data_IF_107066722005
#
_entry.id   IF_107066722005
#
_cell.length_a   1.000
_cell.length_b   1.000
_cell.length_c   1.000
_cell.angle_alpha   90.00
_cell.angle_beta   90.00
_cell.angle_gamma   90.00
#
_symmetry.space_group_name_H-M   'P 1'
#
loop_
_entity.id
_entity.type
_entity.pdbx_description
1 polymer ?
#
# COMPACT_ATOMS: atom_id res chain seq x y z
N UNK A 1 -26.27 9.92 3.27
CA UNK A 1 -26.71 8.70 2.31
C UNK A 1 -25.43 8.42 1.38
N UNK A 2 -24.72 9.15 1.41
CA UNK A 2 -23.37 9.25 0.09
C UNK A 2 -22.49 8.12 0.60
N UNK A 3 -22.60 7.40 1.79
CA UNK A 3 -21.17 6.37 1.94
C UNK A 3 -21.09 5.13 1.60
N UNK A 4 -22.09 4.66 0.86
CA UNK A 4 -22.50 3.72 -0.25
C UNK A 4 -21.50 3.86 -1.10
N UNK A 5 -21.26 5.04 -2.06
CA UNK A 5 -20.81 5.06 -3.39
C UNK A 5 -19.33 5.46 -3.38
N UNK A 6 -19.27 6.22 -2.11
CA UNK A 6 -17.44 6.25 -1.60
C UNK A 6 -16.81 4.81 -1.50
N UNK A 7 -17.85 4.02 -1.27
CA UNK A 7 -17.01 2.53 -0.65
C UNK A 7 -16.63 2.09 -1.72
N UNK A 8 -18.41 1.64 -2.70
CA UNK A 8 -18.20 0.59 -4.01
C UNK A 8 -17.02 1.70 -4.87
N UNK A 9 -16.55 2.67 -4.98
CA UNK A 9 -15.66 2.54 -6.11
C UNK A 9 -14.70 2.25 -5.97
N UNK A 10 -13.76 2.55 -4.78
CA UNK A 10 -12.61 1.75 -4.92
C UNK A 10 -12.37 -0.16 -4.99
N UNK A 11 -13.70 -0.17 -4.00
CA UNK A 11 -13.85 -1.69 -4.28
C UNK A 11 -14.13 -2.22 -5.75
N UNK A 12 -14.61 -1.74 -6.71
CA UNK A 12 -14.67 -1.97 -7.90
C UNK A 12 -13.22 -1.99 -8.88
N UNK A 13 -12.17 -0.59 -8.29
CA UNK A 13 -11.23 -0.71 -8.79
C UNK A 13 -10.57 -1.48 -8.71
N UNK A 14 -10.34 -2.03 -7.32
CA UNK A 14 -9.73 -3.32 -6.51
C UNK A 14 -9.84 -4.71 -7.08
N UNK A 15 -11.26 -4.60 -7.68
CA UNK A 15 -11.82 -5.91 -7.79
C UNK A 15 -11.12 -6.24 -9.05
N UNK A 16 -11.45 -5.19 -10.33
CA UNK A 16 -10.50 -5.41 -11.39
C UNK A 16 -9.35 -5.17 -11.49
N UNK A 17 -8.40 -4.52 -10.50
CA UNK A 17 -6.63 -4.77 -10.33
C UNK A 17 -6.34 -6.34 -9.92
N UNK A 18 -7.27 -6.62 -9.00
CA UNK A 18 -6.83 -7.88 -8.34
C UNK A 18 -6.97 -9.68 -9.29
N UNK A 19 -8.03 -9.60 -10.16
CA UNK A 19 -7.59 -10.53 -10.98
C UNK A 19 -6.51 -10.20 -12.00
N UNK A 20 -5.58 -9.08 -12.11
CA UNK A 20 -5.06 -8.92 -12.78
C UNK A 20 -2.98 -8.84 -12.42
N UNK A 21 -3.30 -9.05 -11.10
CA UNK A 21 -1.82 -8.15 -10.56
C UNK A 21 -1.67 -9.89 -9.47
N UNK A 22 -0.37 -10.16 -9.69
CA UNK A 22 0.01 -11.60 -8.62
C UNK A 22 -0.02 -10.64 -6.86
N UNK A 23 -0.28 -12.00 -6.16
CA UNK A 23 -1.18 -11.75 -5.05
C UNK A 23 0.07 -11.34 -4.22
N UNK A 24 1.68 -11.02 -4.01
CA UNK A 24 2.29 -10.29 -3.73
C UNK A 24 2.52 -8.78 -4.37
N UNK A 25 1.60 -8.20 -5.32
CA UNK A 25 1.92 -6.61 -5.77
C UNK A 25 0.18 -6.21 -4.89
N UNK A 26 -0.60 -7.39 -5.09
CA UNK A 26 -1.86 -6.93 -4.30
C UNK A 26 -1.76 -6.70 -2.52
N UNK A 27 -0.94 -7.65 -2.08
CA UNK A 27 -0.42 -7.29 -0.80
C UNK A 27 0.12 -6.20 -0.66
N UNK A 28 1.51 -5.61 -1.70
CA UNK A 28 2.49 -4.53 -1.32
C UNK A 28 0.86 -3.02 -1.60
N UNK A 29 0.20 -3.05 -2.41
CA UNK A 29 -0.98 -2.00 -2.81
C UNK A 29 -1.69 -2.01 -1.32
N UNK A 30 -2.01 -2.81 -0.62
CA UNK A 30 -2.80 -3.10 0.65
C UNK A 30 -1.82 -2.50 1.94
N UNK A 31 -0.58 -2.31 1.75
CA UNK A 31 0.12 -1.07 2.84
C UNK A 31 0.42 0.22 2.35
N UNK A 32 -0.51 1.03 1.11
CA UNK A 32 -1.06 2.35 0.75
C UNK A 32 -2.19 2.85 2.18
N UNK A 33 -3.11 1.52 2.59
CA UNK A 33 -4.08 2.06 3.56
C UNK A 33 -3.49 2.56 5.13
N UNK A 34 -2.77 1.59 5.38
CA UNK A 34 -1.82 2.33 6.66
C UNK A 34 -1.51 3.06 6.79
N UNK A 35 -0.40 3.67 5.48
CA UNK A 35 0.46 4.50 4.98
C UNK A 35 -0.35 6.20 5.04
N UNK A 36 -1.47 5.75 4.19
CA UNK A 36 -2.81 7.03 4.19
C UNK A 36 -3.31 7.33 5.60
N UNK A 37 -3.97 6.41 6.44
CA UNK A 37 -4.00 6.48 7.67
C UNK A 37 -3.29 6.94 8.59
N UNK A 38 -1.99 6.86 8.74
CA UNK A 38 -0.79 7.36 9.14
C UNK A 38 -0.59 9.10 8.97
N UNK A 39 -0.38 9.57 7.43
CA UNK A 39 -0.75 10.76 7.13
C UNK A 39 -1.42 11.57 7.47
N UNK A 40 -2.45 11.07 7.39
CA UNK A 40 -4.29 11.44 8.04
C UNK A 40 -4.09 11.88 9.46
N UNK A 41 -3.55 10.76 10.41
CA UNK A 41 -3.41 10.92 11.68
C UNK A 41 -2.28 12.25 11.96
N UNK A 42 -1.14 11.97 11.13
CA UNK A 42 -0.22 13.54 11.20
C UNK A 42 -1.00 14.61 11.13
N UNK A 43 -1.28 14.38 9.70
CA UNK A 43 -1.82 16.38 8.91
C UNK A 43 -2.72 16.59 9.33
N UNK A 44 -3.87 15.71 9.38
CA UNK A 44 -5.37 16.36 9.09
C UNK A 44 -5.60 16.42 11.00
N UNK A 45 -5.71 15.04 11.69
CA UNK A 45 -5.76 15.06 12.90
C UNK A 45 -4.97 15.40 14.22
N UNK A 46 -3.89 15.86 13.76
CA UNK A 46 -2.57 16.20 14.26
C UNK A 46 -2.41 15.60 15.51
N UNK A 47 -2.27 14.23 15.53
CA UNK A 47 -1.82 13.36 16.55
C UNK A 47 -1.09 13.33 17.10
N UNK A 48 -0.43 13.95 18.24
CA UNK A 48 1.15 13.00 19.15
C UNK A 48 1.57 12.03 18.46
N UNK A 49 2.30 11.90 17.86
CA UNK A 49 2.81 10.77 17.33
C UNK A 49 4.17 10.98 18.49
N UNK A 50 3.63 9.58 19.41
CA UNK A 50 4.72 9.09 19.62
C UNK A 50 5.65 8.46 18.82
N UNK A 51 7.60 8.73 19.62
CA UNK A 51 8.65 8.13 18.93
C UNK A 51 8.79 6.40 18.62
N UNK A 52 7.95 5.80 19.58
CA UNK A 52 7.32 4.23 19.23
C UNK A 52 6.96 4.12 18.00
N UNK A 53 5.33 4.80 17.87
CA UNK A 53 4.99 4.65 16.44
C UNK A 53 5.84 4.99 15.46
N UNK A 54 6.41 6.13 15.14
CA UNK A 54 7.40 6.55 14.25
C UNK A 54 8.26 5.50 13.77
N UNK A 55 9.27 4.71 14.56
CA UNK A 55 9.91 3.56 14.41
C UNK A 55 9.28 2.59 13.81
N UNK A 56 8.17 2.15 14.24
CA UNK A 56 7.42 0.85 13.72
C UNK A 56 7.26 0.91 12.43
N UNK A 57 6.44 2.56 11.85
CA UNK A 57 6.06 3.03 10.53
C UNK A 57 7.65 2.95 9.75
N UNK A 58 8.56 3.43 10.50
CA UNK A 58 10.10 3.49 9.47
C UNK A 58 10.19 1.84 9.11
N UNK A 59 10.09 1.03 10.03
CA UNK A 59 10.42 -0.57 9.79
C UNK A 59 9.66 -0.70 8.68
N UNK A 60 8.39 -0.76 8.70
CA UNK A 60 7.47 -1.11 7.57
C UNK A 60 7.69 -0.43 6.25
N UNK A 61 7.87 0.65 6.34
CA UNK A 61 8.32 1.11 4.90
C UNK A 61 10.06 0.78 4.42
N UNK A 62 10.71 0.46 5.18
CA UNK A 62 12.12 -0.39 4.91
C UNK A 62 12.09 -1.89 4.16
N UNK A 63 11.02 -2.49 4.70
CA UNK A 63 10.36 -3.68 4.44
C UNK A 63 9.54 -3.56 2.73
N UNK A 64 8.81 -2.28 2.59
CA UNK A 64 8.20 -2.29 1.71
C UNK A 64 9.23 -1.32 0.70
N UNK A 65 10.24 -1.18 0.62
CA UNK A 65 11.11 -0.48 -0.26
C UNK A 65 11.96 -1.95 -0.69
N UNK A 66 12.26 -2.38 0.17
CA UNK A 66 13.10 -3.75 -0.21
C UNK A 66 12.01 -4.50 -1.04
N UNK A 67 10.88 -5.10 -0.41
CA UNK A 67 10.07 -6.37 -1.55
C UNK A 67 9.71 -5.20 -2.99
N UNK A 68 9.48 -4.16 -3.01
CA UNK A 68 8.94 -3.26 -4.42
C UNK A 68 10.26 -3.21 -5.23
N UNK A 69 11.72 -3.42 -4.83
CA UNK A 69 12.86 -3.60 -5.41
C UNK A 69 12.73 -4.59 -5.62
N UNK A 70 12.40 -5.66 -5.10
CA UNK A 70 12.64 -7.15 -5.26
C UNK A 70 11.89 -7.28 -6.82
N UNK A 71 10.34 -6.78 -6.35
CA UNK A 71 9.35 -7.43 -7.39
C UNK A 71 9.39 -6.55 -8.63
N UNK A 72 9.67 -5.23 -8.99
CA UNK A 72 10.08 -4.51 -9.95
C UNK A 72 10.88 -5.07 -10.16
N UNK A 73 12.54 -5.99 -9.85
CA UNK A 73 13.65 -6.62 -10.49
C UNK A 73 12.99 -8.26 -10.78
N UNK A 74 12.43 -8.63 -10.32
CA UNK A 74 11.76 -10.00 -10.85
C UNK A 74 10.81 -10.00 -12.10
N UNK A 75 10.36 -8.80 -11.54
CA UNK A 75 9.07 -8.64 -12.85
C UNK A 75 9.89 -7.88 -13.99
N UNK A 76 11.08 -7.37 -14.31
CA UNK A 76 11.83 -7.00 -15.11
C UNK A 76 13.07 -8.64 -15.54
N UNK A 77 12.58 -9.73 -14.48
CA UNK A 77 13.77 -10.54 -15.27
C UNK A 77 13.02 -11.93 -16.26
N UNK A 78 11.64 -11.98 -15.82
CA UNK A 78 10.18 -12.35 -16.34
C UNK A 78 10.31 -12.49 -18.06
N UNK A 79 10.51 -10.27 -18.57
CA UNK A 79 10.37 -9.82 -19.26
C UNK A 79 11.84 -9.82 -20.17
N UNK A 80 13.40 -10.67 -19.73
CA UNK A 80 14.09 -10.48 -20.69
C UNK A 80 14.44 -12.07 -21.03
N UNK A 81 13.53 -13.12 -20.28
CA UNK A 81 13.46 -14.61 -20.99
C UNK A 81 12.62 -14.34 -22.08
N UNK A 82 12.28 -13.48 -22.93
CA UNK A 82 11.67 -13.39 -24.00
C UNK A 82 12.19 -13.00 -25.06
#
# INVERSE_FOLDING_TARGET
>A
MCAGVVTVFPLLLFNGATTRLPLAVTGLLQYITPTIMFFVGVLINHEEMTPGRLFGFSFIWIALIFLGADLVRSNRAELRDF
#
